data_IF_182047839895
#
_entry.id   IF_182047839895
#
_cell.length_a   1.000
_cell.length_b   1.000
_cell.length_c   1.000
_cell.angle_alpha   90.00
_cell.angle_beta   90.00
_cell.angle_gamma   90.00
#
_symmetry.space_group_name_H-M   'P 1'
#
loop_
_entity.id
_entity.type
_entity.pdbx_description
1 polymer ?
#
# COMPACT_ATOMS: atom_id res chain seq x y z
N UNK A 1 9.13 6.51 5.99
CA UNK A 1 9.20 6.59 4.55
C UNK A 1 8.90 4.64 3.99
N UNK A 2 7.67 4.47 4.52
CA UNK A 2 6.51 3.26 4.65
C UNK A 2 5.89 3.58 3.02
N UNK A 3 4.90 2.80 3.72
CA UNK A 3 3.78 2.79 2.00
C UNK A 3 3.27 4.28 2.22
N UNK A 4 2.71 4.75 2.85
CA UNK A 4 1.98 6.78 2.61
C UNK A 4 2.80 7.56 2.18
N UNK A 5 4.59 7.54 2.81
CA UNK A 5 5.53 8.60 1.86
C UNK A 5 5.61 8.10 0.47
N UNK A 6 5.56 6.62 0.50
CA UNK A 6 6.21 6.81 -0.87
C UNK A 6 5.49 6.44 -2.11
N UNK A 7 4.15 5.72 -1.87
CA UNK A 7 2.97 5.49 -2.72
C UNK A 7 2.98 7.14 -3.46
N UNK A 8 2.39 8.39 -2.79
CA UNK A 8 2.02 9.50 -4.05
C UNK A 8 2.86 9.70 -4.85
N UNK A 9 4.12 9.44 -4.50
CA UNK A 9 5.57 10.03 -5.28
C UNK A 9 4.78 9.53 -7.07
N UNK A 10 4.13 8.37 -7.09
CA UNK A 10 3.70 7.21 -7.84
C UNK A 10 2.89 8.39 -9.36
N UNK A 11 2.04 9.12 -8.87
CA UNK A 11 1.09 9.83 -9.66
C UNK A 11 0.70 10.89 -9.24
N UNK A 12 -0.22 11.42 -10.50
CA UNK A 12 -0.90 13.27 -10.18
C UNK A 12 -1.53 13.24 -8.61
N UNK A 13 -1.80 14.67 -8.09
CA UNK A 13 -2.04 15.29 -6.58
C UNK A 13 -3.65 14.98 -7.48
N UNK A 14 -4.58 14.65 -8.34
CA UNK A 14 -5.68 14.22 -8.81
C UNK A 14 -5.95 12.57 -8.54
N UNK A 15 -5.06 11.74 -7.71
CA UNK A 15 -5.25 10.97 -8.11
C UNK A 15 -4.84 10.28 -6.42
N UNK A 16 -5.43 8.69 -5.97
CA UNK A 16 -5.46 8.30 -4.83
C UNK A 16 -4.90 7.04 -5.03
N UNK A 17 -4.24 6.06 -4.59
CA UNK A 17 -3.69 4.63 -4.18
C UNK A 17 -4.91 4.16 -3.33
N UNK A 18 -5.84 3.29 -3.68
CA UNK A 18 -7.15 2.16 -2.58
C UNK A 18 -5.80 0.71 -2.79
N UNK A 19 -5.40 1.17 -1.73
CA UNK A 19 -4.76 -0.09 -1.30
C UNK A 19 -5.19 -1.42 -0.22
N UNK A 20 -5.47 -2.77 -0.60
CA UNK A 20 -5.96 -3.97 0.45
C UNK A 20 -5.03 -4.05 1.50
N UNK A 21 -5.40 -3.69 2.56
CA UNK A 21 -3.89 -4.25 3.85
C UNK A 21 -4.16 -5.43 3.55
N UNK A 22 -5.08 -6.30 3.15
CA UNK A 22 -5.20 -8.15 2.85
C UNK A 22 -4.76 -8.66 2.08
N UNK A 23 -4.08 -7.82 1.34
CA UNK A 23 -3.51 -8.74 0.33
C UNK A 23 -2.10 -9.01 0.35
N UNK A 24 -1.62 -9.26 1.75
CA UNK A 24 -0.23 -9.70 1.89
C UNK A 24 -0.17 -10.20 3.59
N UNK A 25 0.46 -11.06 3.47
CA UNK A 25 0.65 -11.33 5.33
C UNK A 25 1.71 -10.23 5.50
N UNK A 26 1.29 -9.65 6.61
CA UNK A 26 2.91 -8.38 6.99
C UNK A 26 3.08 -9.73 8.12
N UNK A 27 4.96 -9.16 7.91
CA UNK A 27 5.59 -10.28 8.31
C UNK A 27 5.73 -10.15 9.92
N UNK A 28 5.42 -11.37 10.80
CA UNK A 28 5.41 -11.32 12.20
C UNK A 28 6.61 -9.87 13.02
N UNK A 29 7.73 -9.85 12.65
CA UNK A 29 8.17 -9.00 13.36
C UNK A 29 7.77 -7.55 13.12
N UNK A 30 6.95 -7.03 12.30
CA UNK A 30 6.22 -5.90 12.45
C UNK A 30 5.13 -5.82 13.59
N UNK A 31 4.50 -6.90 13.74
CA UNK A 31 3.44 -7.47 14.31
C UNK A 31 4.11 -7.61 16.03
N UNK A 32 5.29 -7.89 16.10
CA UNK A 32 6.07 -7.44 17.21
C UNK A 32 6.57 -6.11 17.37
N UNK A 33 7.17 -5.43 16.39
CA UNK A 33 8.13 -4.24 16.90
C UNK A 33 6.50 -3.17 17.11
N UNK A 34 5.25 -3.14 16.59
CA UNK A 34 3.95 -2.54 16.97
C UNK A 34 3.26 -2.61 18.18
N UNK A 35 3.87 -4.08 18.41
CA UNK A 35 3.08 -4.22 19.96
C UNK A 35 4.41 -3.82 21.20
N UNK A 36 5.59 -3.73 20.79
CA UNK A 36 6.90 -4.01 21.57
C UNK A 36 6.61 -2.03 21.86
N UNK A 37 6.49 -1.18 20.82
CA UNK A 37 6.56 -0.12 20.58
C UNK A 37 5.86 0.84 20.88
N UNK A 38 4.20 0.23 21.12
CA UNK A 38 3.06 1.08 21.20
C UNK A 38 3.24 1.82 20.05
N UNK A 39 2.75 1.55 19.33
CA UNK A 39 2.70 1.86 17.34
C UNK A 39 1.83 1.65 16.72
N UNK A 40 0.67 3.09 16.64
CA UNK A 40 -0.29 2.78 16.14
C UNK A 40 -0.15 1.85 14.36
N UNK A 41 -1.56 1.81 13.67
CA UNK A 41 -1.60 1.23 12.76
C UNK A 41 -1.14 2.24 11.32
N UNK A 42 -1.23 3.36 11.44
CA UNK A 42 -0.94 4.59 10.78
C UNK A 42 0.74 4.92 10.82
N UNK A 43 1.03 5.27 11.70
CA UNK A 43 2.41 5.30 12.26
C UNK A 43 3.14 3.82 11.51
N UNK A 44 2.51 3.18 12.15
CA UNK A 44 3.03 1.67 11.34
C UNK A 44 3.44 1.99 9.66
N UNK A 45 2.38 2.00 9.06
CA UNK A 45 2.15 1.93 7.37
C UNK A 45 2.96 3.16 7.30
N UNK A 46 2.98 4.29 7.71
CA UNK A 46 3.65 5.40 7.48
C UNK A 46 5.45 5.27 7.45
N UNK A 47 5.74 4.58 8.37
CA UNK A 47 6.88 4.61 8.84
C UNK A 47 8.16 3.10 8.37
N UNK A 48 7.16 2.01 8.13
CA UNK A 48 7.80 0.67 7.83
C UNK A 48 7.42 0.49 6.53
N UNK A 49 8.11 -0.69 5.77
CA UNK A 49 7.13 -0.97 4.79
C UNK A 49 6.14 -2.35 4.89
N UNK A 50 6.09 -3.15 5.90
CA UNK A 50 4.96 -4.01 6.63
C UNK A 50 5.05 -5.17 6.05
N UNK A 51 6.46 -5.37 5.04
CA UNK A 51 6.88 -6.58 4.26
C UNK A 51 6.12 -6.43 2.54
N UNK A 52 6.20 -4.87 2.33
CA UNK A 52 6.07 -4.51 1.14
C UNK A 52 7.42 -3.46 0.71
N UNK A 53 8.31 -4.16 -0.06
CA UNK A 53 9.44 -3.62 -0.47
C UNK A 53 9.61 -2.80 -1.37
N UNK A 54 8.63 -2.98 -2.69
CA UNK A 54 8.48 -2.67 -4.15
C UNK A 54 7.16 -2.63 -4.42
N UNK A 55 7.02 -1.19 -5.11
CA UNK A 55 5.50 -1.27 -5.62
C UNK A 55 5.56 -0.90 -6.98
N UNK A 56 4.50 -1.18 -7.93
CA UNK A 56 4.93 -0.94 -9.35
C UNK A 56 3.25 -0.57 -9.58
N UNK A 57 2.91 0.65 -10.32
CA UNK A 57 1.38 1.23 -10.98
C UNK A 57 1.52 0.64 -12.33
N UNK A 58 1.24 0.12 -12.82
CA UNK A 58 0.98 -0.21 -14.08
C UNK A 58 -0.65 -0.11 -14.39
N UNK A 59 -1.01 -0.29 -16.06
CA UNK A 59 -2.46 -0.73 -16.68
C UNK A 59 -2.65 -2.25 -16.01
N UNK A 60 -4.06 -2.47 -16.19
CA UNK A 60 -4.07 -3.72 -15.36
C UNK A 60 -4.06 -4.88 -16.16
N UNK A 61 -4.23 -4.53 -18.04
CA UNK A 61 -4.16 -5.34 -18.63
C UNK A 61 -2.61 -6.15 -18.90
N UNK A 62 -1.85 -5.40 -18.26
CA UNK A 62 -0.11 -5.17 -17.91
C UNK A 62 0.25 -6.25 -16.85
N UNK A 63 -0.78 -6.64 -15.59
CA UNK A 63 -0.38 -7.34 -14.23
C UNK A 63 0.22 -8.85 -15.31
N UNK A 64 -0.45 -9.72 -15.64
CA UNK A 64 -0.06 -10.74 -15.78
C UNK A 64 1.32 -10.87 -16.54
N UNK A 65 1.75 -9.93 -17.69
CA UNK A 65 2.78 -10.02 -18.30
C UNK A 65 4.02 -9.55 -17.09
N UNK A 66 3.74 -8.82 -16.11
CA UNK A 66 4.27 -8.30 -15.06
C UNK A 66 5.02 -9.49 -14.50
N UNK A 67 3.54 -10.06 -13.69
CA UNK A 67 3.95 -11.44 -13.00
C UNK A 67 4.87 -12.46 -13.80
N UNK A 68 4.94 -12.71 -14.70
CA UNK A 68 5.70 -13.35 -15.69
C UNK A 68 7.13 -13.05 -15.86
N UNK A 69 7.54 -11.74 -15.80
CA UNK A 69 8.78 -11.12 -15.38
C UNK A 69 9.38 -11.46 -14.14
N UNK A 70 8.58 -11.57 -12.96
CA UNK A 70 8.69 -11.62 -11.66
C UNK A 70 8.64 -13.01 -10.88
N UNK A 71 9.45 -12.99 -10.24
CA UNK A 71 9.28 -14.23 -9.62
C UNK A 71 7.72 -14.42 -8.69
N UNK A 72 7.67 -15.89 -7.77
CA UNK A 72 6.18 -16.07 -7.67
C UNK A 72 6.13 -15.26 -5.99
N UNK A 73 6.51 -14.11 -5.52
CA UNK A 73 6.56 -13.02 -4.60
C UNK A 73 5.72 -11.66 -4.78
N UNK A 74 5.22 -11.78 -6.25
CA UNK A 74 4.46 -10.97 -6.26
C UNK A 74 3.07 -10.76 -6.31
N UNK A 75 2.33 -10.10 -5.52
CA UNK A 75 1.10 -10.01 -5.38
C UNK A 75 -0.25 -8.29 -5.77
N UNK A 76 -0.83 -8.27 -6.16
CA UNK A 76 -1.97 -7.35 -6.62
C UNK A 76 -2.22 -6.14 -4.84
N UNK A 77 -1.89 -5.43 -4.79
CA UNK A 77 -2.35 -5.01 -3.61
C UNK A 77 -3.39 -3.72 -3.66
N UNK A 78 -3.84 -3.19 -4.56
CA UNK A 78 -4.68 -2.24 -4.80
C UNK A 78 -4.96 -1.75 -6.20
N UNK A 79 -5.52 -0.47 -6.22
CA UNK A 79 -6.04 0.29 -7.02
C UNK A 79 -5.27 1.78 -6.91
N UNK A 80 -5.50 2.37 -8.68
CA UNK A 80 -4.98 3.67 -8.25
C UNK A 80 -6.68 4.19 -9.10
N UNK A 81 -7.10 5.21 -7.84
CA UNK A 81 -8.60 5.76 -8.04
C UNK A 81 -8.50 7.30 -8.49
N UNK A 82 -9.84 8.00 -8.74
CA UNK A 82 -9.71 9.49 -8.63
C UNK A 82 -9.81 9.46 -7.27
N UNK A 83 -8.98 11.10 -6.96
CA UNK A 83 -9.27 11.35 -5.42
C UNK A 83 -11.03 11.83 -5.15
N UNK A 84 -11.16 11.69 -3.86
CA UNK A 84 -12.46 11.33 -3.27
C UNK A 84 -13.00 9.90 -3.94
N UNK A 85 -12.36 8.86 -4.12
CA UNK A 85 -12.79 7.87 -4.34
C UNK A 85 -13.01 7.18 -2.37
N UNK A 86 -14.08 6.13 -2.68
CA UNK A 86 -14.82 6.02 -1.10
C UNK A 86 -13.70 5.11 -0.27
N UNK A 87 -13.47 5.34 0.96
CA UNK A 87 -12.39 4.36 1.65
C UNK A 87 -12.85 3.16 2.01
N UNK A 88 -12.61 1.94 2.16
CA UNK A 88 -13.59 0.42 1.82
C UNK A 88 -12.61 0.18 3.36
N UNK A 89 -13.38 -0.92 4.16
CA UNK A 89 -12.71 -1.32 5.61
C UNK A 89 -11.55 -2.13 5.07
N UNK A 90 -10.73 -1.84 5.51
CA UNK A 90 -9.89 -2.49 5.78
C UNK A 90 -8.81 -2.47 4.63
N UNK A 91 -8.88 -1.04 3.89
CA UNK A 91 -8.09 -0.63 3.13
C UNK A 91 -7.44 0.99 3.47
N UNK A 92 -6.14 0.76 2.81
CA UNK A 92 -5.52 2.51 2.54
C UNK A 92 -5.74 3.25 1.91
N UNK A 93 -6.28 4.13 1.42
CA UNK A 93 -6.75 5.21 0.52
C UNK A 93 -5.49 6.37 1.08
N UNK A 94 -4.34 6.75 0.28
CA UNK A 94 -3.62 7.43 -0.16
C UNK A 94 -3.15 8.34 -0.99
N UNK A 95 -3.26 9.46 -0.68
CA UNK A 95 -3.12 10.76 -1.86
C UNK A 95 -1.94 11.87 -1.15
N UNK A 96 -1.44 12.81 -1.93
CA UNK A 96 -0.67 13.14 -1.70
C UNK A 96 -0.89 13.95 -0.40
N UNK A 97 -1.60 14.73 0.00
CA UNK A 97 -1.82 15.11 1.46
C UNK A 97 -2.71 14.56 2.02
N UNK A 98 -3.23 13.05 1.84
CA UNK A 98 -3.48 12.67 3.04
C UNK A 98 -3.40 11.12 2.71
N UNK A 99 -4.01 10.30 3.81
CA UNK A 99 -3.98 8.94 4.06
C UNK A 99 -5.01 8.66 4.81
N UNK A 100 -5.89 7.68 4.54
CA UNK A 100 -7.07 7.30 5.32
C UNK A 100 -7.02 6.10 5.29
N UNK A 101 -7.83 5.47 6.66
CA UNK A 101 -7.59 3.68 6.77
C UNK A 101 -8.98 3.72 7.53
N UNK A 102 -9.71 2.56 6.51
CA UNK A 102 -11.01 2.31 6.65
C UNK A 102 -11.60 1.01 7.54
#
# INVERSE_FOLDING_TARGET
GGLIENIPRMFSSSLVANIDLGAWERPSVFNWLQRQGDIDDREMLRTFNCGIGFVIACRPENVVHIFEQLNDDAVVIGRVESLGAPVKKGHLVIGHSSAELG
#
